data_IF_837866072324
#
_entry.id   IF_837866072324
#
_cell.length_a   1.000
_cell.length_b   1.000
_cell.length_c   1.000
_cell.angle_alpha   90.00
_cell.angle_beta   90.00
_cell.angle_gamma   90.00
#
_symmetry.space_group_name_H-M   'P 1'
#
loop_
_entity.id
_entity.type
_entity.pdbx_description
1 polymer ?
#
# COMPACT_ATOMS: atom_id res chain seq x y z
N UNK A 1 39.72 -2.20 -29.99
CA UNK A 1 39.00 -1.42 -28.74
C UNK A 1 37.10 -1.80 -29.42
N UNK A 2 36.55 -2.44 -28.77
CA UNK A 2 34.73 -2.41 -28.72
C UNK A 2 34.32 -1.28 -28.61
N UNK A 3 33.78 -0.50 -29.42
CA UNK A 3 32.70 0.75 -28.71
C UNK A 3 32.38 0.20 -28.03
N UNK A 4 31.82 0.47 -26.65
CA UNK A 4 30.26 0.12 -25.63
C UNK A 4 29.00 0.86 -26.32
N UNK A 5 28.08 0.28 -26.78
CA UNK A 5 26.67 0.87 -27.04
C UNK A 5 26.07 1.70 -25.84
N UNK A 6 26.43 3.22 -26.23
CA UNK A 6 25.33 3.83 -24.62
C UNK A 6 23.49 2.83 -24.53
N UNK A 7 23.62 2.15 -24.01
CA UNK A 7 22.12 1.44 -24.31
C UNK A 7 21.36 2.98 -23.54
N UNK A 8 20.38 2.98 -24.53
CA UNK A 8 19.36 4.18 -24.20
C UNK A 8 18.69 4.43 -23.00
N UNK A 9 19.08 5.31 -22.72
CA UNK A 9 18.55 5.86 -21.26
C UNK A 9 17.22 6.22 -21.23
N UNK A 10 16.44 5.31 -20.40
CA UNK A 10 15.00 5.39 -20.13
C UNK A 10 14.25 7.13 -19.71
N UNK A 11 13.62 7.42 -20.84
CA UNK A 11 12.75 8.72 -20.88
C UNK A 11 11.75 8.49 -19.62
N UNK A 12 11.26 7.57 -19.35
CA UNK A 12 10.02 7.40 -18.13
C UNK A 12 10.61 7.61 -16.47
N UNK A 13 10.15 8.20 -15.90
CA UNK A 13 10.10 8.15 -14.50
C UNK A 13 9.87 6.76 -13.66
N UNK A 14 10.86 6.00 -12.88
CA UNK A 14 10.47 4.64 -12.45
C UNK A 14 9.54 5.37 -11.51
N UNK A 15 9.32 5.99 -10.99
CA UNK A 15 8.05 6.54 -9.51
C UNK A 15 7.14 6.79 -10.08
N UNK A 16 6.66 8.01 -10.34
CA UNK A 16 5.48 7.67 -10.91
C UNK A 16 5.12 7.80 -12.33
N UNK A 17 5.75 7.31 -13.32
CA UNK A 17 5.49 6.20 -14.61
C UNK A 17 5.41 7.57 -15.71
N UNK A 18 5.55 8.23 -15.71
CA UNK A 18 5.43 9.67 -16.22
C UNK A 18 6.18 9.87 -17.05
N UNK A 19 6.81 10.57 -18.41
CA UNK A 19 7.90 11.08 -19.11
C UNK A 19 8.61 12.30 -18.20
N UNK A 20 9.91 11.51 -18.05
CA UNK A 20 10.90 12.47 -18.04
C UNK A 20 10.87 14.30 -18.16
N UNK A 21 10.31 15.16 -17.17
CA UNK A 21 10.93 16.28 -17.37
C UNK A 21 11.95 16.92 -17.66
N UNK A 22 12.16 18.79 -17.87
CA UNK A 22 13.32 19.59 -17.94
C UNK A 22 14.21 18.80 -16.21
N UNK A 23 13.32 19.16 -15.48
CA UNK A 23 13.75 18.76 -14.17
C UNK A 23 13.96 17.38 -13.65
N UNK A 24 15.31 16.87 -14.62
CA UNK A 24 15.59 15.56 -14.09
C UNK A 24 16.95 15.02 -13.58
N UNK A 25 17.05 13.94 -13.21
CA UNK A 25 18.12 13.81 -12.17
C UNK A 25 19.02 12.53 -12.87
N UNK A 26 20.01 12.03 -13.08
CA UNK A 26 20.55 10.93 -13.77
C UNK A 26 21.20 10.20 -12.74
N UNK A 27 21.14 8.85 -12.18
CA UNK A 27 21.95 8.34 -11.50
C UNK A 27 22.85 7.40 -12.25
N UNK A 28 24.27 7.08 -11.99
CA UNK A 28 24.96 5.99 -12.21
C UNK A 28 24.99 5.05 -11.60
N UNK A 29 24.23 3.69 -11.53
CA UNK A 29 24.43 2.80 -10.93
C UNK A 29 26.09 1.93 -11.11
N UNK A 30 25.95 1.08 -9.99
CA UNK A 30 27.61 0.47 -10.00
C UNK A 30 28.03 -0.01 -11.46
N UNK A 31 26.87 -1.15 -12.24
CA UNK A 31 26.82 -1.71 -13.41
C UNK A 31 27.42 -0.77 -14.54
N UNK A 32 27.60 0.75 -14.63
CA UNK A 32 27.66 1.39 -15.56
C UNK A 32 25.92 1.69 -16.40
N UNK A 33 25.24 1.54 -16.02
CA UNK A 33 23.64 1.84 -16.42
C UNK A 33 23.18 3.08 -15.82
N UNK A 34 22.71 3.78 -16.43
CA UNK A 34 22.11 4.83 -15.68
C UNK A 34 20.62 4.96 -16.27
N UNK A 35 20.00 6.12 -14.70
CA UNK A 35 18.35 5.97 -14.58
C UNK A 35 17.91 7.19 -14.93
N UNK A 36 17.02 8.04 -15.27
CA UNK A 36 16.76 9.10 -15.15
C UNK A 36 15.38 9.50 -14.20
N UNK A 37 15.91 10.17 -13.17
CA UNK A 37 14.06 10.54 -12.69
C UNK A 37 13.88 12.46 -12.59
N UNK A 38 12.49 12.20 -12.75
CA UNK A 38 11.57 13.71 -12.15
C UNK A 38 12.91 13.62 -10.87
N UNK A 39 13.58 15.17 -10.85
CA UNK A 39 14.24 15.14 -9.46
C UNK A 39 13.33 15.38 -8.23
N UNK A 40 11.54 15.87 -8.51
CA UNK A 40 10.77 16.28 -7.75
C UNK A 40 9.90 14.98 -7.06
N UNK A 41 10.02 14.03 -7.95
CA UNK A 41 9.61 12.80 -7.54
C UNK A 41 10.35 11.85 -6.87
N UNK A 42 11.69 11.99 -7.27
CA UNK A 42 12.97 11.22 -6.48
C UNK A 42 13.06 11.89 -5.06
N UNK A 43 12.71 13.13 -4.72
CA UNK A 43 13.02 14.00 -3.76
C UNK A 43 11.71 13.68 -2.74
N UNK A 44 10.80 13.30 -3.35
CA UNK A 44 9.48 13.31 -2.21
C UNK A 44 9.27 11.78 -1.99
N UNK A 45 9.84 10.83 -2.36
CA UNK A 45 9.84 9.49 -2.51
C UNK A 45 10.75 9.26 -1.28
N UNK A 46 11.86 9.38 -1.27
CA UNK A 46 12.86 9.66 -0.66
C UNK A 46 12.05 10.20 0.97
N UNK A 47 12.15 10.91 1.02
CA UNK A 47 11.78 11.79 2.23
C UNK A 47 10.04 11.47 2.97
N UNK A 48 9.21 10.79 1.70
CA UNK A 48 7.97 10.31 2.16
C UNK A 48 8.58 8.78 2.53
N UNK A 49 8.85 8.54 2.01
CA UNK A 49 8.99 6.69 2.73
C UNK A 49 10.40 6.76 3.49
N UNK A 50 11.68 7.22 3.41
CA UNK A 50 12.61 6.77 4.23
C UNK A 50 13.16 5.98 3.87
N UNK A 51 13.04 5.40 2.33
CA UNK A 51 14.00 4.74 1.38
C UNK A 51 15.06 5.57 1.01
N UNK A 52 16.18 5.54 1.76
CA UNK A 52 17.12 6.22 0.82
C UNK A 52 18.03 5.12 0.09
N UNK A 53 17.02 4.39 -0.48
CA UNK A 53 17.91 3.06 -1.47
C UNK A 53 17.58 3.68 -3.26
N UNK A 54 18.06 3.47 -4.13
CA UNK A 54 18.16 3.66 -5.51
C UNK A 54 16.08 2.99 -5.48
N UNK A 55 14.81 3.78 -6.22
CA UNK A 55 13.84 2.99 -6.08
C UNK A 55 13.46 1.13 -7.17
N UNK A 56 14.74 1.41 -8.35
CA UNK A 56 14.66 0.25 -9.04
C UNK A 56 14.79 -0.94 -8.18
N UNK A 57 16.53 -0.27 -7.99
CA UNK A 57 17.20 -1.38 -7.67
C UNK A 57 17.42 -1.67 -6.38
N UNK A 58 17.14 -0.39 -5.75
CA UNK A 58 17.12 -0.76 -4.17
C UNK A 58 18.87 -0.71 -3.42
N UNK A 59 19.59 -0.01 -4.81
CA UNK A 59 20.83 0.25 -4.05
C UNK A 59 21.18 1.40 -2.98
N UNK A 60 21.65 0.81 -1.96
CA UNK A 60 21.92 2.48 -1.10
C UNK A 60 22.24 3.54 -1.87
N UNK A 61 22.11 4.69 -1.58
CA UNK A 61 22.86 5.67 -2.15
C UNK A 61 23.80 5.97 -0.89
N UNK A 62 24.66 6.79 -1.49
CA UNK A 62 25.96 6.86 -0.80
C UNK A 62 25.44 8.57 -0.27
N UNK A 63 25.84 9.05 0.90
CA UNK A 63 26.22 10.48 0.88
C UNK A 63 26.56 11.40 0.26
N UNK A 64 26.96 11.05 -1.22
CA UNK A 64 27.63 12.17 -1.90
C UNK A 64 26.34 12.05 -3.37
N UNK A 65 25.98 10.85 -3.15
CA UNK A 65 24.78 10.86 -4.33
C UNK A 65 23.74 11.22 -3.74
N UNK A 66 23.12 11.25 -2.49
CA UNK A 66 22.40 12.29 -1.59
C UNK A 66 22.79 13.64 -1.73
N UNK A 67 24.02 14.35 -1.76
CA UNK A 67 24.61 15.44 -1.91
C UNK A 67 23.78 16.01 -3.42
N UNK A 68 23.98 15.57 -4.59
CA UNK A 68 23.93 15.82 -5.49
C UNK A 68 22.40 15.70 -6.27
N UNK A 69 21.49 15.04 -5.23
CA UNK A 69 20.17 15.00 -5.05
C UNK A 69 19.47 16.13 -4.75
N UNK A 70 20.42 16.79 -3.53
CA UNK A 70 20.13 18.17 -2.87
C UNK A 70 20.46 19.03 -4.21
N UNK A 71 21.80 19.25 -4.51
CA UNK A 71 21.84 20.22 -5.25
C UNK A 71 21.00 20.63 -6.88
N UNK A 72 20.93 18.65 -7.13
CA UNK A 72 19.70 19.25 -8.11
C UNK A 72 18.47 19.98 -7.64
N UNK A 73 17.84 19.57 -6.75
CA UNK A 73 16.74 20.55 -6.22
C UNK A 73 16.79 21.43 -5.97
N UNK A 74 17.81 21.85 -5.20
CA UNK A 74 18.61 23.60 -5.46
C UNK A 74 18.03 24.55 -6.93
N UNK A 75 19.05 23.63 -7.40
CA UNK A 75 19.07 23.74 -8.96
C UNK A 75 17.31 24.08 -9.75
N UNK A 76 16.83 23.58 -9.44
CA UNK A 76 15.06 23.52 -10.02
C UNK A 76 14.42 24.26 -8.95
N UNK A 77 15.11 24.81 -7.63
CA UNK A 77 13.82 25.71 -6.91
C UNK A 77 12.79 24.75 -6.49
N UNK A 78 12.92 23.74 -6.22
CA UNK A 78 11.67 22.70 -5.30
C UNK A 78 11.48 23.15 -4.13
N UNK A 79 12.29 23.64 -3.84
CA UNK A 79 11.69 24.29 -2.15
C UNK A 79 11.86 22.80 -0.93
N UNK A 80 12.52 21.76 -1.32
CA UNK A 80 12.36 20.56 -0.38
C UNK A 80 13.04 20.63 0.67
N UNK A 81 12.97 19.83 1.51
CA UNK A 81 13.94 19.57 2.56
C UNK A 81 14.99 18.69 2.16
N UNK A 82 16.22 18.36 2.79
CA UNK A 82 17.72 17.86 2.21
C UNK A 82 17.09 16.50 2.60
N UNK A 83 17.49 15.49 1.01
CA UNK A 83 17.64 14.44 1.46
C UNK A 83 18.52 13.89 2.46
N UNK A 84 19.82 14.36 2.13
CA UNK A 84 21.13 14.13 2.95
C UNK A 84 20.79 14.39 4.52
N UNK A 85 20.25 15.50 4.54
CA UNK A 85 19.91 16.39 6.23
C UNK A 85 19.12 15.09 6.55
N UNK A 86 17.84 14.67 5.74
CA UNK A 86 16.95 13.43 6.49
C UNK A 86 17.78 12.33 7.03
N UNK A 87 18.45 11.48 5.76
CA UNK A 87 19.68 10.52 6.34
C UNK A 87 19.58 10.64 7.72
N UNK A 88 20.00 11.54 8.57
CA UNK A 88 20.84 11.48 10.04
C UNK A 88 19.54 11.02 11.19
N UNK A 89 18.55 11.76 10.32
CA UNK A 89 17.00 11.20 11.66
C UNK A 89 16.60 10.04 11.55
N UNK A 90 17.65 8.93 11.54
CA UNK A 90 17.48 7.84 11.56
C UNK A 90 16.12 7.07 12.67
N UNK A 91 16.05 7.83 13.84
CA UNK A 91 15.12 7.84 14.96
C UNK A 91 13.70 7.66 13.99
N UNK A 92 13.24 8.65 13.57
CA UNK A 92 12.37 9.20 12.89
C UNK A 92 11.99 8.39 11.76
N UNK A 93 12.87 8.26 11.05
CA UNK A 93 12.37 7.01 9.64
C UNK A 93 12.22 5.69 9.85
N UNK A 94 13.05 5.38 11.01
CA UNK A 94 12.59 3.83 11.79
C UNK A 94 11.26 3.74 12.20
N UNK A 95 10.62 4.81 13.02
CA UNK A 95 9.43 4.58 13.79
C UNK A 95 8.36 4.73 12.67
N UNK A 96 8.61 5.63 11.31
CA UNK A 96 8.01 5.55 10.20
C UNK A 96 7.60 4.47 9.59
N UNK A 97 8.79 3.97 9.18
CA UNK A 97 8.78 2.21 8.18
C UNK A 97 7.89 1.72 9.57
N UNK A 98 8.38 1.34 10.83
CA UNK A 98 7.58 0.11 11.97
C UNK A 98 6.28 0.70 11.64
N UNK A 99 5.56 2.24 12.19
CA UNK A 99 4.19 2.48 11.62
C UNK A 99 3.83 2.24 10.44
N UNK A 100 4.18 2.49 9.40
CA UNK A 100 4.20 1.42 8.04
C UNK A 100 3.75 0.57 8.18
N UNK A 101 4.79 -0.44 8.55
CA UNK A 101 4.52 -1.85 7.97
C UNK A 101 3.47 -2.21 9.41
N UNK A 102 3.55 -2.19 10.24
CA UNK A 102 2.29 -2.27 11.37
C UNK A 102 0.90 -2.01 10.86
N UNK A 103 0.39 -0.78 9.87
CA UNK A 103 -0.47 -0.65 9.16
C UNK A 103 -0.71 -1.74 8.28
N UNK A 104 0.16 -2.04 7.00
CA UNK A 104 0.22 -2.77 6.46
C UNK A 104 0.18 -4.15 7.03
N UNK A 105 0.65 -4.52 8.03
CA UNK A 105 0.14 -5.84 8.68
C UNK A 105 -1.51 -5.77 8.94
N UNK A 106 -1.74 -5.08 9.94
CA UNK A 106 -3.55 -4.78 9.69
C UNK A 106 -3.85 -5.56 8.35
N UNK A 107 -4.05 -4.51 7.37
CA UNK A 107 -4.68 -4.87 6.13
C UNK A 107 -4.24 -6.00 5.86
N UNK A 108 -3.29 -6.83 5.62
CA UNK A 108 -3.05 -8.02 5.49
C UNK A 108 -3.92 -9.14 6.36
N UNK A 109 -4.15 -8.92 7.44
CA UNK A 109 -5.23 -9.41 8.41
C UNK A 109 -6.63 -9.37 7.93
N UNK A 110 -7.08 -8.11 7.54
CA UNK A 110 -8.81 -7.16 7.12
C UNK A 110 -8.94 -8.26 5.98
N UNK A 111 -7.64 -8.07 4.63
CA UNK A 111 -7.87 -9.04 3.17
C UNK A 111 -7.94 -10.99 3.55
N UNK A 112 -7.28 -11.46 4.23
CA UNK A 112 -7.02 -12.52 4.46
C UNK A 112 -8.42 -13.01 5.40
N UNK A 113 -9.08 -12.52 6.46
CA UNK A 113 -10.27 -12.54 7.06
C UNK A 113 -11.42 -12.58 5.88
N UNK A 114 -11.40 -11.32 4.94
CA UNK A 114 -12.32 -10.42 4.03
C UNK A 114 -12.61 -12.21 2.62
N UNK A 115 -11.07 -12.36 2.14
CA UNK A 115 -11.23 -13.87 1.85
C UNK A 115 -11.63 -15.02 2.13
N UNK A 116 -11.28 -15.11 3.37
CA UNK A 116 -12.46 -16.22 3.98
C UNK A 116 -13.98 -15.84 4.09
N UNK A 117 -14.20 -14.46 4.33
CA UNK A 117 -15.61 -14.67 4.26
C UNK A 117 -16.31 -14.72 2.94
N UNK A 118 -15.90 -14.12 1.74
CA UNK A 118 -15.93 -14.50 0.14
C UNK A 118 -15.94 -15.76 -0.01
N UNK A 119 -15.65 -16.84 0.43
CA UNK A 119 -15.42 -18.26 0.62
C UNK A 119 -16.44 -18.68 0.92
N UNK A 120 -16.99 -18.34 2.49
CA UNK A 120 -17.84 -18.79 3.20
C UNK A 120 -19.09 -18.45 2.34
N UNK A 121 -19.52 -17.30 1.41
CA UNK A 121 -20.55 -16.84 0.71
C UNK A 121 -20.52 -18.03 -0.70
N UNK A 122 -19.54 -17.66 -1.40
CA UNK A 122 -19.39 -18.38 -2.28
C UNK A 122 -19.05 -20.05 -2.69
N UNK A 123 -18.83 -20.67 -1.44
CA UNK A 123 -18.41 -22.25 -1.43
C UNK A 123 -19.41 -22.91 -0.58
N UNK A 124 -20.31 -22.08 -0.24
CA UNK A 124 -21.79 -22.59 1.08
C UNK A 124 -22.49 -23.30 -0.11
N UNK A 125 -22.90 -24.56 -0.06
CA UNK A 125 -23.74 -25.04 -0.84
C UNK A 125 -24.80 -25.39 0.33
N UNK A 126 -26.24 -26.28 0.14
CA UNK A 126 -27.46 -26.57 1.23
C UNK A 126 -27.04 -27.44 2.57
N UNK A 127 -25.79 -28.69 1.74
CA UNK A 127 -25.25 -29.22 3.56
C UNK A 127 -24.30 -28.08 4.22
N UNK A 128 -23.56 -27.15 3.50
CA UNK A 128 -22.60 -26.65 4.75
C UNK A 128 -23.18 -25.58 5.21
N UNK A 129 -24.40 -24.63 4.29
CA UNK A 129 -24.74 -23.84 4.81
C UNK A 129 -24.52 -23.18 6.26
N UNK A 130 -25.20 -23.57 7.24
CA UNK A 130 -24.87 -23.65 8.74
C UNK A 130 -23.81 -23.74 9.01
N UNK A 131 -22.60 -24.68 8.52
CA UNK A 131 -21.46 -24.39 8.81
C UNK A 131 -20.15 -23.17 8.49
N UNK A 132 -20.97 -23.23 7.36
CA UNK A 132 -20.81 -21.56 6.67
C UNK A 132 -20.79 -20.34 7.41
N UNK A 133 -21.91 -20.18 7.54
CA UNK A 133 -22.66 -19.43 9.09
C UNK A 133 -22.16 -19.03 10.42
N UNK A 134 -21.84 -20.58 10.88
CA UNK A 134 -21.08 -20.56 12.32
C UNK A 134 -19.64 -20.19 12.38
N UNK A 135 -19.10 -20.34 10.55
CA UNK A 135 -17.79 -19.93 10.49
C UNK A 135 -17.73 -18.33 10.27
N UNK A 136 -18.81 -17.67 9.92
CA UNK A 136 -18.70 -16.23 9.71
C UNK A 136 -18.86 -15.65 10.53
N UNK A 137 -19.57 -16.26 11.64
CA UNK A 137 -20.36 -15.66 13.37
C UNK A 137 -19.51 -15.58 14.08
N UNK A 138 -18.42 -16.71 14.49
CA UNK A 138 -17.41 -17.35 15.30
C UNK A 138 -16.54 -17.21 15.28
N UNK A 139 -15.91 -16.47 13.65
CA UNK A 139 -14.32 -16.46 13.41
C UNK A 139 -14.50 -15.29 12.82
N UNK A 140 -14.72 -15.07 11.37
CA UNK A 140 -14.61 -14.32 10.29
C UNK A 140 -14.51 -12.81 10.43
N UNK A 141 -16.18 -12.59 11.07
CA UNK A 141 -16.90 -11.08 11.50
C UNK A 141 -16.00 -10.81 12.58
N UNK A 142 -16.30 -11.27 13.94
CA UNK A 142 -15.29 -10.82 14.85
C UNK A 142 -13.96 -10.44 14.47
N UNK A 143 -12.81 -11.11 14.36
CA UNK A 143 -11.72 -11.42 13.73
C UNK A 143 -11.38 -10.14 12.75
N UNK A 144 -12.29 -9.80 11.69
CA UNK A 144 -12.28 -8.84 10.89
C UNK A 144 -12.86 -7.31 11.96
N UNK A 145 -13.96 -7.13 12.74
CA UNK A 145 -14.15 -6.21 13.79
C UNK A 145 -12.61 -5.65 14.56
N UNK A 146 -11.92 -6.86 14.79
CA UNK A 146 -11.02 -6.45 15.81
C UNK A 146 -9.81 -5.98 15.49
N UNK A 147 -9.13 -6.38 13.97
CA UNK A 147 -8.48 -6.36 13.26
C UNK A 147 -8.44 -4.56 12.57
N UNK A 148 -10.15 -4.01 12.42
CA UNK A 148 -10.38 -3.28 11.80
C UNK A 148 -10.67 -1.97 13.10
N UNK A 149 -10.95 -2.40 14.10
CA UNK A 149 -10.58 -1.37 15.13
C UNK A 149 -9.62 -0.92 15.29
N UNK A 150 -8.26 -2.18 15.35
CA UNK A 150 -6.76 -1.46 15.81
C UNK A 150 -6.46 -0.85 14.67
N UNK A 151 -6.95 -0.83 13.00
CA UNK A 151 -6.71 0.09 12.35
C UNK A 151 -7.23 1.38 11.89
N UNK A 152 -8.04 1.49 12.90
CA UNK A 152 -8.93 2.38 12.76
C UNK A 152 -8.56 3.29 14.12
N UNK A 153 -7.86 2.99 15.39
CA UNK A 153 -7.15 2.87 16.29
C UNK A 153 -5.64 3.95 15.56
N UNK A 154 -4.75 2.96 15.06
CA UNK A 154 -3.65 3.52 14.41
C UNK A 154 -3.68 4.73 13.39
N UNK A 155 -4.71 4.51 12.62
CA UNK A 155 -5.02 4.96 11.08
C UNK A 155 -6.28 4.98 10.78
N UNK A 156 -7.08 5.92 10.86
CA UNK A 156 -8.56 5.99 10.64
C UNK A 156 -9.23 6.20 9.17
N UNK A 157 -8.35 7.30 8.65
CA UNK A 157 -8.28 7.67 7.02
C UNK A 157 -7.74 6.20 6.49
N UNK A 158 -6.87 5.27 7.45
CA UNK A 158 -6.55 3.88 6.36
C UNK A 158 -7.45 3.05 6.64
N UNK A 159 -8.24 2.76 7.48
CA UNK A 159 -9.28 1.93 7.89
C UNK A 159 -10.56 2.08 7.15
N UNK A 160 -10.90 3.61 7.32
CA UNK A 160 -12.18 3.45 6.14
C UNK A 160 -11.74 3.14 4.54
N UNK A 161 -11.05 3.21 4.34
CA UNK A 161 -9.87 2.97 2.59
C UNK A 161 -10.05 1.44 2.93
N UNK A 162 -9.77 0.69 3.46
CA UNK A 162 -9.50 -0.48 3.80
C UNK A 162 -11.01 -1.00 3.64
N UNK A 163 -11.94 -0.25 4.67
CA UNK A 163 -13.00 -0.77 4.66
C UNK A 163 -14.06 -0.98 3.71
N UNK A 164 -14.04 -0.12 2.67
CA UNK A 164 -14.51 0.24 1.56
C UNK A 164 -13.80 -0.56 0.46
N UNK A 165 -12.58 -0.86 0.31
CA UNK A 165 -12.15 -1.56 -0.43
C UNK A 165 -12.27 -3.29 -0.57
N UNK A 166 -12.87 -3.89 0.96
CA UNK A 166 -13.18 -5.09 1.36
C UNK A 166 -14.45 -5.06 0.98
N UNK A 167 -15.15 -4.37 1.25
CA UNK A 167 -16.92 -3.95 0.83
C UNK A 167 -16.92 -4.50 -0.61
N UNK A 168 -15.77 -3.72 -1.63
CA UNK A 168 -16.46 -3.99 -2.86
C UNK A 168 -15.82 -5.08 -3.14
N UNK A 169 -14.61 -5.75 -2.69
CA UNK A 169 -14.25 -6.94 -2.93
C UNK A 169 -15.12 -8.10 -2.45
N UNK A 170 -15.85 -8.19 -1.37
CA UNK A 170 -16.68 -8.85 -1.37
C UNK A 170 -18.24 -8.86 -1.78
N UNK A 171 -18.54 -7.73 -2.53
CA UNK A 171 -19.78 -7.45 -3.51
C UNK A 171 -19.61 -8.27 -4.90
N UNK A 172 -18.20 -8.01 -5.22
CA UNK A 172 -17.83 -8.88 -6.64
C UNK A 172 -17.70 -7.34 -7.40
N UNK A 173 -17.69 -7.18 -8.87
CA UNK A 173 -17.34 -6.04 -9.79
C UNK A 173 -19.04 -6.31 -10.14
N UNK A 174 -19.76 -4.93 -10.84
CA UNK A 174 -21.23 -5.06 -10.87
C UNK A 174 -21.33 -5.83 -11.78
N UNK A 175 -19.88 -6.59 -12.64
CA UNK A 175 -20.56 -7.40 -14.26
C UNK A 175 -20.61 -9.12 -13.91
N UNK A 176 -19.47 -8.90 -12.53
CA UNK A 176 -19.69 -10.63 -11.87
C UNK A 176 -19.99 -9.92 -10.77
N UNK A 177 -20.99 -10.08 -10.04
CA UNK A 177 -21.24 -10.43 -8.63
C UNK A 177 -20.43 -11.55 -7.89
N UNK A 178 -20.18 -11.35 -6.56
CA UNK A 178 -20.13 -12.50 -5.59
C UNK A 178 -21.30 -13.40 -6.01
N UNK A 179 -21.38 -14.90 -5.90
CA UNK A 179 -21.72 -15.95 -5.90
C UNK A 179 -22.58 -16.31 -4.41
N UNK A 180 -24.09 -16.17 -4.36
CA UNK A 180 -24.41 -16.03 -3.35
C UNK A 180 -25.26 -16.80 -2.68
N UNK A 181 -25.47 -18.39 -2.97
CA UNK A 181 -26.39 -19.75 -3.15
C UNK A 181 -27.20 -19.72 -1.99
N UNK A 182 -27.09 -19.10 -0.61
CA UNK A 182 -27.31 -19.16 0.55
C UNK A 182 -28.18 -18.09 1.18
N UNK A 183 -27.64 -16.89 0.54
CA UNK A 183 -28.14 -15.50 0.65
C UNK A 183 -27.02 -14.83 2.52
N UNK A 184 -26.11 -15.23 2.32
CA UNK A 184 -25.21 -15.29 3.61
C UNK A 184 -24.50 -13.30 2.86
N UNK A 185 -23.95 -13.19 1.68
CA UNK A 185 -23.98 -11.65 1.50
C UNK A 185 -24.19 -10.80 2.55
N UNK A 186 -25.82 -10.93 2.37
CA UNK A 186 -26.43 -10.01 3.70
C UNK A 186 -26.45 -9.50 4.74
N UNK A 187 -25.82 -10.95 5.52
CA UNK A 187 -25.21 -10.84 6.73
C UNK A 187 -23.89 -10.17 6.91
N UNK A 188 -22.88 -10.17 5.41
CA UNK A 188 -21.71 -9.86 5.50
C UNK A 188 -21.94 -8.16 5.49
N UNK A 189 -22.49 -7.78 4.97
CA UNK A 189 -22.66 -6.02 3.96
C UNK A 189 -23.25 -5.68 5.34
N UNK A 190 -24.52 -6.34 5.77
CA UNK A 190 -25.59 -5.71 7.12
C UNK A 190 -23.67 -5.26 8.46
N UNK A 191 -22.79 -6.51 8.43
CA UNK A 191 -22.12 -6.34 9.16
C UNK A 191 -21.43 -5.12 8.77
N UNK A 192 -20.28 -5.17 8.12
CA UNK A 192 -19.63 -4.28 7.50
C UNK A 192 -19.97 -2.71 7.38
N UNK A 193 -21.91 -2.46 7.37
CA UNK A 193 -22.20 -1.46 7.64
C UNK A 193 -22.45 -0.71 8.97
N UNK A 194 -22.48 -1.55 9.67
CA UNK A 194 -22.48 -1.90 11.06
C UNK A 194 -21.11 -0.95 11.72
N UNK A 195 -19.90 -1.66 10.89
CA UNK A 195 -18.55 -0.83 11.22
C UNK A 195 -18.39 0.02 10.89
N UNK A 196 -18.68 0.36 9.68
CA UNK A 196 -18.87 1.70 9.16
C UNK A 196 -19.77 3.03 10.21
N UNK A 197 -20.62 2.77 10.10
CA UNK A 197 -21.26 3.70 11.69
C UNK A 197 -20.65 3.68 12.72
N UNK A 198 -19.79 2.78 13.28
CA UNK A 198 -19.05 3.02 14.11
C UNK A 198 -20.20 1.88 15.51
N UNK A 199 -21.43 1.35 14.96
CA UNK A 199 -22.13 0.71 16.02
C UNK A 199 -21.42 -0.67 16.40
N UNK A 200 -20.74 -1.21 17.44
CA UNK A 200 -20.83 -2.42 18.24
C UNK A 200 -21.70 -3.44 17.41
N UNK A 201 -20.98 -4.48 16.53
CA UNK A 201 -21.39 -5.76 16.13
C UNK A 201 -22.46 -6.20 16.26
N UNK A 202 -24.05 -6.28 16.22
CA UNK A 202 -24.72 -7.35 16.24
C UNK A 202 -24.78 -7.82 15.29
N UNK A 203 -24.53 -9.36 15.54
CA UNK A 203 -24.25 -10.73 14.74
C UNK A 203 -25.98 -11.50 14.40
N UNK A 204 -27.06 -10.60 14.88
CA UNK A 204 -28.29 -10.44 14.48
C UNK A 204 -28.36 -12.06 14.11
N UNK A 205 -29.10 -12.92 14.94
CA UNK A 205 -29.51 -14.31 14.69
C UNK A 205 -30.80 -14.45 15.83
#
# INVERSE_FOLDING_TARGET
MKKRRSGSINIVDPIMFTKVGKQKFVYVRPNGKAVQYNIASLVDYILCTGDFCEPETRIPFTDADLKKIDEAAIKYNLKKQSVLEARKNVAFYSELKFRRDAIFGLERCLAELAAGMLAAVEEADWELAELAQMRLVMQLLPGFADAWAQLRAADAPAARAALRHHREYLAGPPNRPARDPQGLQAVVQGFLDQLEQGIQPDFGF
#
